data_IF_542328154199
#
_entry.id   IF_542328154199
#
_cell.length_a   1.000
_cell.length_b   1.000
_cell.length_c   1.000
_cell.angle_alpha   90.00
_cell.angle_beta   90.00
_cell.angle_gamma   90.00
#
_symmetry.space_group_name_H-M   'P 1'
#
loop_
_entity.id
_entity.type
_entity.pdbx_description
1 polymer ?
#
# COMPACT_ATOMS: atom_id res chain seq x y z
N UNK A 1 4.46 39.81 -10.86
CA UNK A 1 5.01 38.53 -11.10
C UNK A 1 3.91 37.43 -12.33
N UNK A 2 4.74 37.51 -13.45
CA UNK A 2 4.12 36.86 -14.61
C UNK A 2 3.67 35.25 -14.14
N UNK A 3 3.06 34.21 -14.55
CA UNK A 3 2.95 32.88 -14.52
C UNK A 3 4.33 31.89 -15.01
N UNK A 4 4.58 33.07 -15.80
CA UNK A 4 6.34 32.50 -16.29
C UNK A 4 7.22 32.65 -15.75
N UNK A 5 7.51 34.19 -15.36
CA UNK A 5 8.64 34.35 -13.99
C UNK A 5 8.68 33.58 -12.57
N UNK A 6 7.49 32.70 -12.47
CA UNK A 6 7.47 31.84 -11.12
C UNK A 6 7.75 30.17 -12.14
N UNK A 7 7.27 30.11 -13.12
CA UNK A 7 7.52 28.98 -13.84
C UNK A 7 9.41 28.78 -13.82
N UNK A 8 9.64 30.07 -14.39
CA UNK A 8 11.38 30.02 -14.67
C UNK A 8 11.94 29.57 -13.33
N UNK A 9 11.38 29.93 -12.11
CA UNK A 9 12.36 30.34 -10.73
C UNK A 9 12.12 28.78 -10.06
N UNK A 10 11.36 28.30 -10.15
CA UNK A 10 11.04 26.70 -9.68
C UNK A 10 12.02 25.85 -10.72
N UNK A 11 11.74 25.88 -12.16
CA UNK A 11 12.92 25.00 -13.01
C UNK A 11 14.15 25.36 -12.41
N UNK A 12 14.78 25.99 -11.88
CA UNK A 12 16.02 26.66 -11.58
C UNK A 12 16.42 26.01 -10.06
N UNK A 13 15.53 25.41 -9.11
CA UNK A 13 15.51 25.41 -8.26
C UNK A 13 16.52 23.66 -7.87
N UNK A 14 16.87 23.41 -7.09
CA UNK A 14 17.38 21.68 -6.32
C UNK A 14 16.05 21.09 -6.06
N UNK A 15 16.34 19.69 -6.27
CA UNK A 15 15.15 19.43 -5.52
C UNK A 15 15.38 19.53 -3.96
N UNK A 16 15.90 19.76 -3.19
CA UNK A 16 16.16 19.74 -2.13
C UNK A 16 15.40 20.87 -1.48
N UNK A 17 15.62 22.14 -2.41
CA UNK A 17 14.85 23.61 -2.36
C UNK A 17 13.75 23.45 -2.99
N UNK A 18 13.09 22.44 -3.60
CA UNK A 18 11.80 22.38 -4.27
C UNK A 18 10.98 21.76 -3.04
N UNK A 19 11.86 20.62 -2.31
CA UNK A 19 11.25 19.99 -1.16
C UNK A 19 10.84 21.19 0.14
N UNK A 20 11.82 21.57 0.09
CA UNK A 20 12.15 23.55 1.59
C UNK A 20 10.75 24.02 0.99
N UNK A 21 10.46 24.66 -0.18
CA UNK A 21 9.79 25.49 -0.40
C UNK A 21 8.11 24.61 -0.45
N UNK A 22 7.98 23.70 -0.57
CA UNK A 22 6.25 22.63 -0.83
C UNK A 22 6.50 22.90 0.60
N UNK A 23 7.30 22.08 1.42
CA UNK A 23 7.25 22.11 3.04
C UNK A 23 6.90 23.46 3.96
N UNK A 24 7.22 24.47 3.63
CA UNK A 24 7.05 26.29 3.88
C UNK A 24 5.59 26.03 3.57
N UNK A 25 5.37 26.02 2.10
CA UNK A 25 4.05 26.30 1.52
C UNK A 25 3.00 25.98 2.53
N UNK A 26 3.36 24.45 2.85
CA UNK A 26 2.16 23.41 3.47
C UNK A 26 2.25 23.93 4.90
N UNK A 27 3.48 23.99 5.68
CA UNK A 27 3.43 24.90 6.88
C UNK A 27 2.60 26.41 6.90
N UNK A 28 2.80 26.96 6.20
CA UNK A 28 1.97 28.41 5.74
C UNK A 28 0.19 28.24 5.65
N UNK A 29 -0.07 27.20 5.07
CA UNK A 29 -1.66 27.06 4.65
C UNK A 29 -1.67 25.14 4.42
N UNK A 30 -2.47 24.99 5.10
CA UNK A 30 -3.09 23.54 5.49
C UNK A 30 -3.54 23.08 3.95
N UNK A 31 -4.65 24.25 3.05
CA UNK A 31 -5.47 23.84 2.04
C UNK A 31 -4.16 23.89 0.92
N UNK A 32 -2.63 24.33 0.96
CA UNK A 32 -2.23 23.72 0.26
C UNK A 32 -1.79 22.25 0.04
N UNK A 33 -1.25 21.37 1.20
CA UNK A 33 -1.06 20.32 0.97
C UNK A 33 -2.25 19.78 0.00
N UNK A 34 -3.98 19.31 0.65
CA UNK A 34 -5.12 19.16 0.42
C UNK A 34 -4.73 19.92 -1.60
N UNK A 35 -4.42 21.15 -1.66
CA UNK A 35 -3.96 21.44 -3.19
C UNK A 35 -2.97 21.00 -4.27
N UNK A 36 -2.27 20.62 -3.51
CA UNK A 36 -0.70 19.92 -3.97
C UNK A 36 -1.01 18.47 -4.06
N UNK A 37 -1.95 17.77 -3.31
CA UNK A 37 -2.30 16.25 -3.42
C UNK A 37 -3.34 15.93 -4.63
N UNK A 38 -4.26 17.22 -3.96
CA UNK A 38 -5.16 17.00 -5.70
C UNK A 38 -4.61 17.04 -7.23
N UNK A 39 -3.32 17.92 -7.20
CA UNK A 39 -2.52 18.25 -8.28
C UNK A 39 -1.80 17.37 -8.58
N UNK A 40 -1.33 16.64 -7.82
CA UNK A 40 0.05 15.50 -7.79
C UNK A 40 -1.07 13.92 -8.44
N UNK A 41 -2.27 14.60 -7.71
CA UNK A 41 -3.17 13.00 -8.10
C UNK A 41 -3.23 12.92 -9.51
N UNK A 42 -2.72 12.42 -10.10
CA UNK A 42 -2.36 12.29 -11.84
C UNK A 42 -1.28 12.16 -12.34
N UNK A 43 -0.37 12.50 -11.22
CA UNK A 43 1.14 12.62 -11.31
C UNK A 43 1.45 10.81 -11.83
N UNK A 44 2.65 10.95 -12.14
CA UNK A 44 2.68 9.76 -13.38
C UNK A 44 3.11 8.43 -12.16
N UNK A 45 2.97 7.43 -12.03
CA UNK A 45 2.50 6.64 -11.47
C UNK A 45 3.67 6.31 -11.05
N UNK A 46 4.18 6.48 -9.77
CA UNK A 46 5.63 6.51 -9.43
C UNK A 46 5.83 4.39 -9.05
N UNK A 47 4.80 4.03 -8.82
CA UNK A 47 5.11 2.30 -8.74
C UNK A 47 6.47 1.70 -8.84
N UNK A 48 6.75 1.67 -9.56
CA UNK A 48 8.41 0.74 -9.77
C UNK A 48 9.18 1.64 -8.83
N UNK A 49 9.54 3.00 -8.50
CA UNK A 49 10.41 3.82 -7.55
C UNK A 49 9.64 3.25 -6.04
N UNK A 50 8.36 3.59 -5.37
CA UNK A 50 8.02 3.16 -4.68
C UNK A 50 8.28 1.51 -4.50
N UNK A 51 8.07 0.68 -5.02
CA UNK A 51 8.02 -0.67 -5.11
C UNK A 51 9.78 -1.22 -4.47
N UNK A 52 10.37 -0.81 -5.20
CA UNK A 52 12.12 -0.80 -5.40
C UNK A 52 12.81 0.09 -3.79
N UNK A 53 12.12 0.69 -3.38
CA UNK A 53 12.25 1.35 -2.46
C UNK A 53 11.90 0.54 -0.93
N UNK A 54 10.54 0.06 -1.07
CA UNK A 54 9.86 -0.89 0.04
C UNK A 54 10.86 -2.34 0.11
N UNK A 55 11.20 -2.77 -1.16
CA UNK A 55 11.66 -4.19 -1.52
C UNK A 55 13.12 -3.93 -0.83
N UNK A 56 13.74 -3.15 -1.04
CA UNK A 56 15.22 -2.93 -0.50
C UNK A 56 15.34 -2.40 0.98
N UNK A 57 14.07 -2.08 1.49
CA UNK A 57 13.94 -1.89 3.00
C UNK A 57 13.70 -3.34 3.83
N UNK A 58 12.62 -4.09 3.24
CA UNK A 58 12.63 -5.19 3.51
C UNK A 58 13.73 -6.64 3.34
N UNK A 59 14.46 -6.14 2.08
CA UNK A 59 15.42 -7.28 2.14
C UNK A 59 16.30 -7.07 3.37
N UNK A 60 17.06 -5.79 3.23
CA UNK A 60 18.39 -5.82 3.55
C UNK A 60 18.15 -5.29 5.64
N UNK A 61 16.69 -5.10 6.29
CA UNK A 61 16.60 -5.16 7.67
C UNK A 61 15.76 -5.52 8.22
N UNK A 62 15.89 -6.40 9.01
CA UNK A 62 15.01 -6.99 10.17
C UNK A 62 14.43 -5.62 10.86
N UNK A 63 12.64 -5.54 10.68
CA UNK A 63 12.73 -4.04 11.48
C UNK A 63 11.94 -3.19 10.95
N UNK A 64 12.13 -2.88 9.66
CA UNK A 64 12.29 -1.94 9.19
C UNK A 64 11.07 -1.54 8.52
N UNK A 65 10.06 -2.72 8.78
CA UNK A 65 8.65 -2.61 8.20
C UNK A 65 7.32 -1.22 8.43
N UNK A 66 7.58 -0.54 9.31
CA UNK A 66 7.22 0.42 9.67
C UNK A 66 7.99 1.27 8.92
N UNK A 67 8.64 1.68 8.94
CA UNK A 67 9.01 2.55 7.06
C UNK A 67 8.57 2.12 6.06
N UNK A 68 8.74 0.63 5.88
CA UNK A 68 8.18 0.57 4.69
C UNK A 68 6.75 0.54 4.30
N UNK A 69 6.11 0.81 5.77
CA UNK A 69 4.76 0.74 5.51
C UNK A 69 4.35 2.09 4.88
N UNK A 70 5.02 3.09 6.28
CA UNK A 70 4.40 4.36 5.31
C UNK A 70 4.96 4.90 4.20
N UNK A 71 5.81 4.30 3.43
CA UNK A 71 5.56 4.54 2.07
C UNK A 71 4.75 3.86 1.06
N UNK A 72 4.28 2.45 1.84
CA UNK A 72 3.27 1.43 0.96
C UNK A 72 1.83 2.41 1.58
N UNK A 73 1.17 3.03 2.49
CA UNK A 73 0.57 3.76 2.79
C UNK A 73 0.37 4.92 2.63
N UNK A 74 1.26 5.67 1.84
CA UNK A 74 1.44 7.19 1.25
C UNK A 74 1.04 6.82 -0.03
N UNK A 75 1.55 5.81 -0.84
CA UNK A 75 1.03 5.57 -2.23
C UNK A 75 -0.13 5.22 -2.29
N UNK A 76 -0.61 4.30 -1.54
CA UNK A 76 -1.98 3.30 -1.83
C UNK A 76 -2.96 4.81 -1.89
N UNK A 77 -2.50 5.96 -0.78
CA UNK A 77 -3.34 6.78 -0.67
C UNK A 77 -3.19 8.10 -1.92
N UNK A 78 -2.22 8.29 -2.57
CA UNK A 78 -2.35 8.84 -3.17
C UNK A 78 -2.25 8.52 -4.94
N UNK A 79 -2.48 7.13 -4.78
CA UNK A 79 -2.28 6.05 -6.57
C UNK A 79 -3.51 6.31 -6.94
N UNK A 80 -3.56 6.50 -8.32
CA UNK A 80 -5.39 6.34 -8.49
C UNK A 80 -5.35 4.86 -9.57
N UNK A 81 -3.71 4.12 -9.42
CA UNK A 81 -3.93 2.65 -10.29
C UNK A 81 -3.98 1.67 -9.63
N UNK A 82 -5.35 1.07 -9.33
CA UNK A 82 -5.65 0.09 -8.55
C UNK A 82 -4.97 -1.15 -8.91
N UNK A 83 -4.60 -1.48 -10.19
CA UNK A 83 -3.39 -2.41 -10.51
C UNK A 83 -2.51 -2.66 -9.77
N UNK A 84 -1.41 -1.60 -10.02
CA UNK A 84 0.16 -1.59 -8.83
C UNK A 84 -0.57 -1.30 -8.02
N UNK A 85 -1.42 -0.68 -7.51
CA UNK A 85 -1.78 -1.16 -6.26
C UNK A 85 -1.75 -2.44 -5.22
N UNK A 86 -2.52 -2.81 -6.28
CA UNK A 86 -2.98 -4.50 -5.60
C UNK A 86 -1.64 -5.48 -5.38
N UNK A 87 -0.82 -4.91 -6.89
CA UNK A 87 0.35 -5.25 -7.30
C UNK A 87 1.35 -5.20 -6.11
N UNK A 88 1.34 -3.84 -5.65
CA UNK A 88 1.88 -3.70 -4.36
C UNK A 88 1.94 -4.48 -3.24
N UNK A 89 0.46 -4.11 -3.04
CA UNK A 89 0.03 -5.08 -1.85
C UNK A 89 -0.17 -6.36 -2.09
N UNK A 90 0.17 -7.02 -2.66
CA UNK A 90 0.57 -8.87 -2.64
C UNK A 90 2.01 -8.82 -2.45
N UNK A 91 2.52 -8.27 -3.06
CA UNK A 91 4.45 -8.24 -3.01
C UNK A 91 4.72 -7.60 -1.72
N UNK A 92 4.33 -6.46 -1.12
CA UNK A 92 4.28 -6.13 0.25
C UNK A 92 4.14 -7.18 1.51
N UNK A 93 2.98 -7.73 1.12
CA UNK A 93 2.47 -9.05 1.93
C UNK A 93 2.97 -9.86 2.06
N UNK A 94 3.89 -10.69 0.64
CA UNK A 94 4.72 -11.94 0.88
C UNK A 94 6.09 -11.06 2.01
N UNK A 95 6.44 -10.06 1.36
CA UNK A 95 8.06 -9.31 2.71
C UNK A 95 7.43 -9.51 3.86
N UNK A 96 5.91 -9.02 4.48
CA UNK A 96 5.43 -8.85 5.55
C UNK A 96 5.45 -10.17 6.66
N UNK A 97 4.82 -10.71 5.61
CA UNK A 97 5.28 -12.53 5.78
C UNK A 97 6.62 -12.87 6.33
N UNK A 98 7.57 -12.93 5.39
CA UNK A 98 9.02 -13.09 5.83
C UNK A 98 9.58 -12.37 6.80
N UNK A 99 9.16 -11.01 7.49
CA UNK A 99 9.47 -10.43 8.32
C UNK A 99 8.74 -11.21 9.79
N UNK A 100 7.60 -11.65 9.54
CA UNK A 100 7.07 -12.08 10.72
C UNK A 100 7.94 -13.77 10.86
N UNK A 101 7.78 -14.33 10.19
CA UNK A 101 8.86 -15.45 10.12
C UNK A 101 10.15 -15.48 10.79
N UNK A 102 10.89 -14.35 10.84
CA UNK A 102 11.70 -14.00 11.86
C UNK A 102 11.70 -13.85 13.42
N UNK A 103 10.10 -13.98 13.34
CA UNK A 103 9.44 -14.23 15.26
C UNK A 103 8.99 -15.53 15.36
N UNK A 104 9.54 -15.81 16.87
CA UNK A 104 9.35 -17.18 17.03
C UNK A 104 8.40 -17.53 17.34
N UNK A 105 7.19 -17.07 17.99
CA UNK A 105 6.35 -17.20 18.47
C UNK A 105 5.01 -15.98 18.64
N UNK A 106 5.87 -15.11 18.64
CA UNK A 106 5.09 -13.57 19.10
C UNK A 106 5.37 -12.55 18.30
N UNK A 107 4.68 -12.06 17.82
CA UNK A 107 4.88 -10.99 16.89
C UNK A 107 4.34 -9.72 17.30
N UNK A 108 4.97 -8.23 17.04
CA UNK A 108 4.04 -7.18 17.40
C UNK A 108 3.17 -6.86 16.72
N UNK A 109 2.28 -6.38 17.95
CA UNK A 109 0.87 -5.59 17.54
C UNK A 109 1.57 -5.10 16.63
N UNK A 110 1.69 -4.36 16.48
CA UNK A 110 2.48 -3.03 15.01
C UNK A 110 2.09 -4.00 14.21
N UNK A 111 2.86 -5.15 13.73
CA UNK A 111 3.07 -5.88 12.75
C UNK A 111 1.64 -6.28 12.37
N UNK A 112 1.25 -7.52 13.19
CA UNK A 112 -0.16 -7.70 13.16
C UNK A 112 -1.19 -6.73 12.07
N UNK A 113 -1.42 -5.37 12.75
CA UNK A 113 -2.01 -4.29 12.03
C UNK A 113 -1.72 -4.32 11.18
N UNK A 114 -0.45 -3.92 10.85
CA UNK A 114 0.31 -4.01 9.32
C UNK A 114 -0.29 -4.77 8.25
N UNK A 115 0.15 -6.25 8.84
CA UNK A 115 -0.57 -7.01 8.11
C UNK A 115 -2.16 -6.98 7.54
N UNK A 116 -2.69 -6.98 8.58
CA UNK A 116 -4.63 -6.81 8.38
C UNK A 116 -4.75 -5.65 7.39
N UNK A 117 -4.15 -4.51 7.56
CA UNK A 117 -4.41 -3.29 6.72
C UNK A 117 -4.21 -3.75 5.48
N UNK A 118 -2.45 -4.25 5.14
CA UNK A 118 -2.08 -4.12 3.93
C UNK A 118 -3.09 -5.48 3.20
N UNK A 119 -3.74 -6.60 3.70
CA UNK A 119 -4.35 -7.50 3.59
C UNK A 119 -5.65 -7.55 3.12
N UNK A 120 -6.54 -6.58 3.70
CA UNK A 120 -7.79 -5.84 3.31
C UNK A 120 -7.55 -5.05 2.07
N UNK A 121 -6.43 -3.65 1.92
CA UNK A 121 -6.50 -3.37 0.92
C UNK A 121 -6.25 -4.04 -0.03
N UNK A 122 -5.19 -5.27 -0.33
CA UNK A 122 -5.43 -6.14 -1.20
C UNK A 122 -6.30 -6.91 -1.85
N UNK A 123 -7.03 -7.18 -0.94
CA UNK A 123 -8.55 -8.16 -1.19
C UNK A 123 -9.61 -6.87 -1.50
N UNK A 124 -9.53 -5.83 -1.07
CA UNK A 124 -10.42 -4.65 -2.14
C UNK A 124 -10.00 -4.63 -3.15
N UNK A 125 -9.00 -3.97 -3.43
CA UNK A 125 -8.76 -4.23 -4.92
C UNK A 125 -8.77 -5.35 -5.28
N UNK A 126 -8.05 -6.79 -4.86
CA UNK A 126 -8.88 -7.61 -6.06
C UNK A 126 -9.87 -7.37 -6.38
N UNK A 127 -11.28 -7.37 -5.24
CA UNK A 127 -12.28 -7.95 -5.80
C UNK A 127 -12.35 -6.77 -6.83
N UNK A 128 -11.99 -5.48 -7.31
CA UNK A 128 -12.40 -3.96 -8.01
C UNK A 128 -11.68 -4.43 -9.25
N UNK A 129 -10.67 -5.18 -9.18
CA UNK A 129 -9.44 -4.94 -10.35
C UNK A 129 -10.07 -6.90 -11.04
N UNK A 130 -10.88 -7.52 -10.24
CA UNK A 130 -11.14 -9.16 -11.06
C UNK A 130 -9.71 -9.36 -11.55
N UNK A 131 -8.68 -9.55 -10.91
CA UNK A 131 -7.13 -10.57 -10.99
C UNK A 131 -7.68 -11.43 -10.39
N UNK A 132 -7.69 -12.83 -10.68
CA UNK A 132 -7.98 -14.16 -10.52
C UNK A 132 -6.46 -14.48 -9.88
N UNK A 133 -5.29 -14.14 -10.18
CA UNK A 133 -3.96 -14.67 -10.26
C UNK A 133 -3.51 -14.13 -8.47
N UNK A 134 -4.11 -12.74 -8.45
CA UNK A 134 -3.63 -11.78 -7.88
C UNK A 134 -4.63 -12.23 -6.11
N UNK A 135 -5.90 -12.46 -6.55
CA UNK A 135 -6.78 -13.11 -5.47
C UNK A 135 -6.46 -14.27 -5.12
N UNK A 136 -5.36 -15.20 -5.97
CA UNK A 136 -5.22 -16.33 -5.52
C UNK A 136 -3.99 -16.67 -4.55
N UNK A 137 -3.13 -15.98 -5.11
CA UNK A 137 -1.89 -14.97 -3.87
C UNK A 137 -2.30 -14.49 -2.83
N UNK A 138 -3.19 -14.02 -2.92
CA UNK A 138 -3.94 -13.37 -1.38
C UNK A 138 -4.74 -14.84 -0.21
N UNK A 139 -4.79 -15.49 -1.25
CA UNK A 139 -5.93 -16.84 -0.68
C UNK A 139 -4.94 -17.99 0.22
N UNK A 140 -3.50 -17.70 -0.95
CA UNK A 140 -1.96 -18.51 -0.42
C UNK A 140 -1.95 -17.75 1.05
N UNK A 141 -1.95 -16.77 1.48
CA UNK A 141 -1.26 -16.54 2.30
C UNK A 141 -2.50 -16.67 3.54
N UNK A 142 -4.06 -17.40 2.91
CA UNK A 142 -4.44 -17.61 4.39
C UNK A 142 -4.42 -18.69 4.57
N UNK A 143 -3.53 -19.82 3.74
CA UNK A 143 -3.10 -20.71 4.17
C UNK A 143 -2.21 -21.11 5.20
N UNK A 144 -1.54 -20.19 5.45
CA UNK A 144 -0.25 -19.70 6.44
C UNK A 144 -0.50 -19.98 7.74
N UNK A 145 -0.17 -21.14 8.29
CA UNK A 145 0.17 -21.79 9.82
C UNK A 145 0.37 -20.69 10.94
N UNK A 146 1.14 -19.95 10.16
CA UNK A 146 2.11 -19.02 11.81
C UNK A 146 1.16 -18.11 12.38
N UNK A 147 0.10 -17.77 11.88
CA UNK A 147 -0.79 -16.73 12.88
C UNK A 147 -1.73 -17.97 13.61
N UNK A 148 -2.09 -17.13 14.90
CA UNK A 148 -2.99 -17.89 15.88
C UNK A 148 -4.62 -18.02 15.19
N UNK A 149 -5.23 -18.21 15.90
CA UNK A 149 -6.97 -18.61 14.96
C UNK A 149 -7.55 -17.30 15.19
N UNK A 150 -7.66 -15.86 15.63
CA UNK A 150 -8.05 -15.23 15.88
C UNK A 150 -7.51 -14.23 14.51
N UNK A 151 -6.19 -14.41 14.37
CA UNK A 151 -5.65 -13.37 13.49
C UNK A 151 -5.98 -14.17 11.72
N UNK A 152 -6.24 -15.48 12.22
CA UNK A 152 -6.72 -16.24 11.04
C UNK A 152 -8.03 -16.09 10.59
N UNK A 153 -9.10 -16.05 11.65
CA UNK A 153 -10.68 -15.82 11.72
C UNK A 153 -10.66 -14.48 11.03
N UNK A 154 -9.73 -13.51 11.40
CA UNK A 154 -9.84 -12.05 10.96
C UNK A 154 -9.87 -11.73 9.37
N UNK A 155 -8.40 -12.23 9.20
CA UNK A 155 -7.99 -12.48 7.16
C UNK A 155 -8.96 -13.33 6.63
N UNK A 156 -9.39 -13.99 7.55
CA UNK A 156 -10.25 -15.11 6.48
C UNK A 156 -12.09 -14.40 6.21
N UNK A 157 -12.25 -13.61 7.59
CA UNK A 157 -13.14 -12.71 7.21
C UNK A 157 -13.32 -11.60 6.15
N UNK A 158 -11.65 -11.04 6.30
CA UNK A 158 -11.76 -10.24 5.27
C UNK A 158 -11.75 -10.45 3.86
N UNK A 159 -11.08 -11.75 4.02
CA UNK A 159 -11.57 -12.00 2.50
C UNK A 159 -12.49 -12.39 2.08
N UNK A 160 -13.33 -13.13 2.60
CA UNK A 160 -14.63 -13.44 2.16
C UNK A 160 -15.51 -12.52 2.17
N UNK A 161 -15.82 -11.56 2.69
CA UNK A 161 -16.62 -10.16 3.09
C UNK A 161 -16.47 -9.76 1.60
N UNK A 162 -15.19 -9.68 1.25
CA UNK A 162 -14.78 -8.91 -0.23
C UNK A 162 -15.46 -9.78 -1.47
N UNK A 163 -14.56 -11.23 -1.24
CA UNK A 163 -14.49 -11.84 -2.77
C UNK A 163 -15.38 -13.13 -2.60
N UNK A 164 -15.82 -13.46 -1.96
CA UNK A 164 -17.28 -14.13 -2.00
C UNK A 164 -18.42 -13.22 -2.38
N UNK A 165 -18.78 -12.82 -3.79
CA UNK A 165 -20.07 -12.41 -4.11
C UNK A 165 -21.69 -13.33 -3.29
N UNK A 166 -21.96 -12.80 -3.10
CA UNK A 166 -23.74 -13.94 -2.03
C UNK A 166 -23.94 -15.01 -3.62
N UNK A 167 -24.17 -13.69 -5.15
CA UNK A 167 -24.53 -14.41 -6.23
C UNK A 167 -23.77 -15.65 -6.71
N UNK A 168 -22.49 -15.82 -6.54
CA UNK A 168 -21.37 -16.79 -7.38
C UNK A 168 -21.71 -18.18 -6.44
N UNK A 169 -22.93 -18.44 -6.21
CA UNK A 169 -23.13 -19.76 -5.68
C UNK A 169 -22.97 -20.71 -7.13
N UNK A 170 -22.16 -21.40 -7.49
CA UNK A 170 -21.84 -22.05 -7.76
C UNK A 170 -23.16 -23.04 -8.69
N UNK A 171 -23.50 -23.25 -9.91
CA UNK A 171 -24.63 -24.23 -10.76
C UNK A 171 -24.75 -25.91 -10.17
N UNK A 172 -23.55 -25.68 -9.36
CA UNK A 172 -23.58 -27.35 -8.83
C UNK A 172 -24.64 -28.29 -7.82
N UNK A 173 -25.72 -26.91 -7.11
CA UNK A 173 -26.38 -27.41 -5.77
C UNK A 173 -27.88 -26.61 -6.56
N UNK A 174 -28.05 -27.07 -8.15
CA UNK A 174 -29.76 -26.91 -8.42
C UNK A 174 -29.57 -28.42 -8.68
#
# INVERSE_FOLDING_TARGET
>A
MTSESIREKLESLTKEELIDLFTNLIHQNDTVEAFLMNRLFGAKDNYVVVHKKIEKMMSNQFGEYQKAFKLFDTYIKSSSNSTHSLELSCDFMEWLMEEADTYSETFPDTLIKIITYVYEIGVVLAAQVKNDNQTRRLHTILGVNRFDEDIKETLSGIYYDYLNDPDDVSPAER
#
